data_IF_421440064803
#
_entry.id   IF_421440064803
#
_cell.length_a   1.000
_cell.length_b   1.000
_cell.length_c   1.000
_cell.angle_alpha   90.00
_cell.angle_beta   90.00
_cell.angle_gamma   90.00
#
_symmetry.space_group_name_H-M   'P 1'
#
loop_
_entity.id
_entity.type
_entity.pdbx_description
1 polymer ?
#
# COMPACT_ATOMS: atom_id res chain seq x y z
N UNK A 1 21.31 -11.66 17.00
CA UNK A 1 21.23 -10.45 16.00
C UNK A 1 20.67 -10.55 14.71
N UNK A 2 19.31 -10.48 14.35
CA UNK A 2 19.05 -10.37 12.74
C UNK A 2 19.47 -9.72 11.81
N UNK A 3 19.54 -11.09 10.99
CA UNK A 3 19.63 -10.46 9.42
C UNK A 3 18.64 -11.38 8.37
N UNK A 4 17.83 -11.58 8.57
CA UNK A 4 16.35 -12.08 7.53
C UNK A 4 16.26 -11.21 6.94
N UNK A 5 17.00 -10.71 5.52
CA UNK A 5 16.54 -10.22 4.31
C UNK A 5 15.00 -11.66 3.97
N UNK A 6 14.27 -11.17 4.06
CA UNK A 6 13.14 -11.31 3.10
C UNK A 6 13.17 -10.77 1.66
N UNK A 7 13.35 -12.07 0.72
CA UNK A 7 13.79 -11.94 -0.60
C UNK A 7 12.62 -10.93 -1.10
N UNK A 8 12.28 -10.30 -0.82
CA UNK A 8 11.10 -9.52 -1.45
C UNK A 8 11.38 -9.64 -3.34
N UNK A 9 10.39 -10.53 -4.08
CA UNK A 9 10.09 -10.86 -5.26
C UNK A 9 10.77 -9.53 -6.17
N UNK A 10 11.50 -9.36 -6.76
CA UNK A 10 11.95 -8.79 -7.48
C UNK A 10 10.58 -8.52 -9.21
N UNK A 11 10.05 -9.31 -9.01
CA UNK A 11 9.39 -9.39 -10.42
C UNK A 11 7.88 -8.54 -10.38
N UNK A 12 7.86 -7.81 -8.89
CA UNK A 12 6.39 -6.83 -8.81
C UNK A 12 6.57 -5.48 -9.50
N UNK A 13 7.50 -5.25 -9.80
CA UNK A 13 8.09 -4.10 -9.38
C UNK A 13 8.08 -3.24 -10.73
N UNK A 14 7.58 -4.03 -11.41
CA UNK A 14 7.42 -3.26 -13.27
C UNK A 14 6.08 -2.57 -13.49
N UNK A 15 5.07 -2.89 -12.62
CA UNK A 15 3.92 -2.64 -13.44
C UNK A 15 2.98 -2.72 -11.72
N UNK A 16 3.57 -1.65 -10.98
CA UNK A 16 2.51 -1.40 -9.39
C UNK A 16 3.11 0.08 -9.15
N UNK A 17 1.10 0.67 -8.74
CA UNK A 17 0.94 2.01 -8.18
C UNK A 17 1.51 1.73 -6.90
N UNK A 18 2.25 2.54 -6.43
CA UNK A 18 2.76 2.61 -5.05
C UNK A 18 2.57 4.11 -4.10
N UNK A 19 1.54 4.31 -3.56
CA UNK A 19 1.14 5.17 -2.50
C UNK A 19 1.48 4.99 -1.06
N UNK A 20 2.84 6.18 -0.58
CA UNK A 20 3.36 5.97 0.33
C UNK A 20 2.89 7.14 1.54
N UNK A 21 2.40 7.35 2.69
CA UNK A 21 1.57 8.59 3.16
C UNK A 21 2.95 8.35 4.81
N UNK A 22 3.59 9.60 4.33
CA UNK A 22 3.99 9.44 5.24
C UNK A 22 2.88 10.71 6.63
N UNK A 23 2.53 9.45 7.10
CA UNK A 23 1.15 9.82 8.60
C UNK A 23 2.14 10.10 9.57
N UNK A 24 2.56 11.40 10.04
CA UNK A 24 3.52 11.47 11.14
C UNK A 24 2.33 11.06 12.63
N UNK A 25 1.17 11.54 12.98
CA UNK A 25 0.28 11.39 13.97
C UNK A 25 -1.28 10.94 13.42
N UNK A 26 -1.64 10.53 12.68
CA UNK A 26 -3.18 10.50 12.46
C UNK A 26 -3.55 9.27 14.04
N UNK A 27 -4.42 9.42 14.71
CA UNK A 27 -5.16 8.63 15.00
C UNK A 27 -5.70 7.43 14.69
N UNK A 28 -5.62 6.05 15.66
CA UNK A 28 -6.42 5.01 14.47
C UNK A 28 -7.62 4.98 13.94
N UNK A 29 -8.43 5.67 14.51
CA UNK A 29 -10.04 5.84 13.35
C UNK A 29 -9.75 6.74 12.35
N UNK A 30 -8.88 7.82 12.38
CA UNK A 30 -8.64 8.83 11.13
C UNK A 30 -7.94 7.77 10.09
N UNK A 31 -7.32 6.91 10.80
CA UNK A 31 -6.03 6.24 9.24
C UNK A 31 -7.23 5.00 9.01
N UNK A 32 -7.75 4.33 10.05
CA UNK A 32 -9.19 3.79 9.37
C UNK A 32 -9.82 4.01 8.22
N UNK A 33 -10.31 5.67 7.94
CA UNK A 33 -11.02 6.44 7.34
C UNK A 33 -9.99 6.47 6.36
N UNK A 34 -9.14 7.29 6.71
CA UNK A 34 -8.43 7.32 5.23
C UNK A 34 -8.08 6.23 4.07
N UNK A 35 -7.68 5.24 4.95
CA UNK A 35 -7.65 3.59 4.02
C UNK A 35 -8.69 4.07 3.61
N UNK A 36 -10.19 3.18 3.74
CA UNK A 36 -10.85 3.06 3.20
C UNK A 36 -11.23 4.17 2.15
N UNK A 37 -11.00 5.81 2.21
CA UNK A 37 -10.90 6.96 1.50
C UNK A 37 -9.91 6.43 -0.11
N UNK A 38 -8.97 5.98 0.48
CA UNK A 38 -8.01 5.92 -0.54
C UNK A 38 -8.01 4.54 -1.35
N UNK A 39 -8.71 3.46 -0.83
CA UNK A 39 -8.99 2.35 -1.00
C UNK A 39 -9.95 2.69 -2.58
N UNK A 40 -11.34 3.26 -1.75
CA UNK A 40 -12.97 3.81 -2.88
C UNK A 40 -11.92 4.98 -4.23
N UNK A 41 -10.95 6.15 -3.84
CA UNK A 41 -10.05 5.84 -4.79
C UNK A 41 -9.98 5.66 -5.50
N UNK A 42 -9.30 4.74 -5.54
CA UNK A 42 -8.32 3.32 -6.61
C UNK A 42 -9.71 2.47 -6.98
N UNK A 43 -10.12 2.17 -6.33
CA UNK A 43 -11.23 0.98 -7.08
C UNK A 43 -12.15 1.97 -7.94
N UNK A 44 -12.20 3.26 -8.20
CA UNK A 44 -12.76 4.17 -9.30
C UNK A 44 -12.17 4.65 -10.14
N UNK A 45 -10.45 4.47 -9.93
CA UNK A 45 -9.92 5.01 -11.56
C UNK A 45 -8.93 3.72 -11.70
N UNK A 46 -8.90 2.65 -11.01
CA UNK A 46 -8.61 1.11 -11.60
C UNK A 46 -9.65 -0.39 -11.18
N UNK A 47 -10.99 0.12 -12.10
CA UNK A 47 -11.82 -0.85 -11.37
C UNK A 47 -11.68 -2.26 -11.60
N UNK A 48 -11.35 -3.34 -10.73
CA UNK A 48 -11.56 -4.67 -10.82
C UNK A 48 -9.84 -5.03 -10.46
N UNK A 49 -9.15 -3.92 -9.93
CA UNK A 49 -7.84 -4.34 -9.48
C UNK A 49 -7.66 -4.41 -7.80
N UNK A 50 -7.08 -5.21 -7.71
CA UNK A 50 -7.00 -5.75 -5.90
C UNK A 50 -6.16 -4.37 -5.43
N UNK A 51 -6.41 -3.64 -4.48
CA UNK A 51 -6.09 -2.75 -3.41
C UNK A 51 -5.15 -3.53 -2.13
N UNK A 52 -3.91 -3.25 -1.97
CA UNK A 52 -3.58 -4.40 -0.74
C UNK A 52 -2.83 -2.65 0.14
N UNK A 53 -3.64 -2.66 1.41
CA UNK A 53 -3.17 -1.88 2.17
C UNK A 53 -2.05 -1.94 3.69
N UNK A 54 -0.95 -1.78 3.50
CA UNK A 54 -0.03 -2.21 4.77
C UNK A 54 0.48 -0.68 5.49
N UNK A 55 0.39 -1.48 6.71
CA UNK A 55 0.54 -0.14 7.86
C UNK A 55 1.53 -0.52 8.12
N UNK A 56 2.35 0.42 9.30
CA UNK A 56 3.20 -0.37 9.78
C UNK A 56 3.86 1.16 10.73
N UNK A 57 5.11 0.72 11.53
CA UNK A 57 6.11 1.94 11.92
C UNK A 57 7.50 1.50 11.59
N UNK A 58 7.99 3.06 10.89
CA UNK A 58 9.51 2.46 11.46
C UNK A 58 10.54 2.31 12.30
N UNK A 59 11.94 2.43 11.93
CA UNK A 59 12.76 2.45 13.37
C UNK A 59 12.82 3.59 14.11
N UNK A 60 12.30 4.66 13.82
CA UNK A 60 11.99 5.81 14.28
C UNK A 60 10.66 6.58 15.03
N UNK A 61 10.08 5.01 14.87
CA UNK A 61 8.88 4.81 15.48
C UNK A 61 7.40 6.24 14.67
N UNK A 62 8.08 6.19 13.84
CA UNK A 62 7.24 7.09 12.26
C UNK A 62 6.04 6.15 11.96
N UNK A 63 4.92 6.44 12.05
CA UNK A 63 3.97 5.63 11.07
C UNK A 63 3.99 5.65 10.00
N UNK A 64 3.73 4.66 9.14
CA UNK A 64 3.34 4.49 7.66
C UNK A 64 1.88 4.16 7.42
N UNK A 65 1.86 4.51 5.99
CA UNK A 65 0.94 3.55 5.40
C UNK A 65 0.87 3.49 3.95
N UNK A 66 1.09 2.23 3.62
CA UNK A 66 1.63 2.15 2.19
C UNK A 66 0.42 1.44 1.24
N UNK A 67 -0.21 1.83 0.17
CA UNK A 67 -1.44 1.52 -0.99
C UNK A 67 -0.47 0.91 -2.17
N UNK A 68 -1.01 -0.51 -2.17
CA UNK A 68 -0.31 -1.05 -3.00
C UNK A 68 -1.16 -1.61 -4.10
N UNK A 69 -1.19 -1.30 -5.63
CA UNK A 69 -2.38 -1.55 -7.06
C UNK A 69 -1.50 -2.27 -7.61
N UNK A 70 -1.38 -3.51 -7.92
CA UNK A 70 -0.95 -4.71 -9.04
C UNK A 70 -1.46 -4.14 -10.20
N UNK A 71 -0.63 -3.23 -11.26
CA UNK A 71 -1.34 -2.83 -12.36
C UNK A 71 -0.73 -4.03 -14.03
N UNK A 72 -0.12 -5.23 -13.63
CA UNK A 72 -0.04 -6.36 -14.57
C UNK A 72 -0.72 -6.97 -15.02
N UNK A 73 -1.20 -7.11 -16.33
CA UNK A 73 -1.82 -7.32 -17.67
C UNK A 73 -3.00 -7.24 -17.37
N UNK A 74 -3.93 -5.96 -17.61
CA UNK A 74 -5.40 -6.20 -17.24
C UNK A 74 -5.77 -7.45 -17.66
N UNK A 75 -6.85 -8.05 -16.85
CA UNK A 75 -7.28 -9.12 -17.70
C UNK A 75 -8.08 -9.14 -19.02
N UNK A 76 -7.70 -9.92 -20.16
CA UNK A 76 -7.73 -9.83 -21.15
C UNK A 76 -9.77 -10.46 -20.84
N UNK A 77 -10.63 -9.18 -20.56
CA UNK A 77 -12.10 -9.55 -21.22
C UNK A 77 -12.09 -10.17 -22.86
#
# INVERSE_FOLDING_TARGET
MSSRGEAVDRNLERDTVELLLETPELPPERREALARELEAVVARHLPGRPVRLLSGVDERGRRWLRLVVPLGPAGRG
#
